data_IF_500928587736
#
_entry.id   IF_500928587736
#
_cell.length_a   1.000
_cell.length_b   1.000
_cell.length_c   1.000
_cell.angle_alpha   90.00
_cell.angle_beta   90.00
_cell.angle_gamma   90.00
#
_symmetry.space_group_name_H-M   'P 1'
#
loop_
_entity.id
_entity.type
_entity.pdbx_description
1 polymer ?
#
# COMPACT_ATOMS: atom_id res chain seq x y z
N UNK A 1 63.42 59.34 -48.02
CA UNK A 1 63.31 57.86 -47.43
C UNK A 1 62.09 57.94 -46.14
N UNK A 2 60.80 57.42 -46.13
CA UNK A 2 60.09 57.76 -45.30
C UNK A 2 59.66 56.25 -45.28
N UNK A 3 59.80 55.31 -44.10
CA UNK A 3 59.29 53.97 -43.32
C UNK A 3 57.80 54.27 -43.03
N UNK A 4 56.98 53.81 -43.47
CA UNK A 4 55.48 53.35 -43.07
C UNK A 4 55.88 52.18 -42.14
N UNK A 5 55.06 52.41 -40.84
CA UNK A 5 54.87 51.77 -39.69
C UNK A 5 53.45 51.04 -39.76
N UNK A 6 53.28 49.81 -40.09
CA UNK A 6 51.97 49.09 -40.23
C UNK A 6 51.84 49.20 -38.79
N UNK A 7 50.53 49.05 -38.21
CA UNK A 7 49.88 48.40 -36.66
C UNK A 7 49.41 47.30 -37.29
N UNK A 8 49.82 46.11 -36.61
CA UNK A 8 48.79 44.97 -36.37
C UNK A 8 47.51 45.06 -35.55
N UNK A 9 46.46 45.25 -35.68
CA UNK A 9 45.23 45.29 -34.83
C UNK A 9 44.69 43.19 -34.69
N UNK A 10 45.19 43.01 -33.27
CA UNK A 10 44.38 41.29 -33.12
C UNK A 10 43.82 41.85 -32.10
N UNK A 11 42.71 41.01 -32.77
CA UNK A 11 41.01 40.85 -32.40
C UNK A 11 41.12 39.53 -31.79
N UNK A 12 40.99 40.12 -30.41
CA UNK A 12 40.47 38.79 -29.65
C UNK A 12 39.22 38.48 -29.54
N UNK A 13 38.55 37.41 -30.45
CA UNK A 13 37.62 36.72 -30.40
C UNK A 13 37.16 36.13 -28.80
N UNK A 14 36.26 36.82 -28.15
CA UNK A 14 35.58 36.26 -26.85
C UNK A 14 34.63 35.04 -27.46
N UNK A 15 35.12 33.85 -27.27
CA UNK A 15 34.13 33.23 -27.23
C UNK A 15 33.12 32.75 -26.13
N UNK A 16 32.16 33.12 -26.19
CA UNK A 16 31.18 32.59 -25.79
C UNK A 16 30.94 31.05 -25.76
N UNK A 17 31.23 30.36 -25.04
CA UNK A 17 30.91 29.68 -24.43
C UNK A 17 29.62 29.09 -24.11
N UNK A 18 28.27 29.29 -24.31
CA UNK A 18 27.02 29.20 -24.06
C UNK A 18 27.04 27.62 -23.31
N UNK A 19 27.58 27.34 -22.21
CA UNK A 19 27.37 25.73 -22.18
C UNK A 19 25.73 25.87 -21.95
N UNK A 20 25.20 24.82 -23.04
CA UNK A 20 23.81 24.35 -22.87
C UNK A 20 24.01 23.72 -21.51
N UNK A 21 22.78 23.68 -20.72
CA UNK A 21 22.45 23.34 -19.63
C UNK A 21 21.90 22.08 -20.00
N UNK A 22 22.56 20.63 -20.11
CA UNK A 22 21.90 20.02 -20.39
C UNK A 22 21.14 19.48 -19.48
N UNK A 23 19.62 19.85 -19.88
CA UNK A 23 18.61 19.30 -18.82
C UNK A 23 18.81 17.76 -17.93
N UNK A 24 19.05 17.76 -17.23
CA UNK A 24 19.19 16.28 -16.38
C UNK A 24 17.97 15.90 -16.56
N UNK A 25 17.86 14.30 -17.22
CA UNK A 25 16.65 13.83 -17.49
C UNK A 25 16.09 13.51 -15.95
N UNK A 26 14.80 13.39 -15.75
CA UNK A 26 13.93 13.10 -14.35
C UNK A 26 14.49 11.76 -14.70
N UNK A 27 14.23 11.50 -13.33
CA UNK A 27 14.38 9.92 -12.93
C UNK A 27 13.06 9.63 -13.08
N UNK A 28 13.05 8.32 -13.20
CA UNK A 28 11.85 7.50 -13.63
C UNK A 28 11.61 6.65 -12.59
N UNK A 29 10.52 6.83 -12.13
CA UNK A 29 9.99 5.97 -10.96
C UNK A 29 8.74 4.91 -11.57
N UNK A 30 9.29 3.35 -11.15
CA UNK A 30 8.29 2.28 -11.48
C UNK A 30 7.11 2.38 -10.17
N UNK A 31 5.93 2.80 -10.16
CA UNK A 31 4.84 2.13 -9.19
C UNK A 31 4.52 1.10 -9.52
N UNK A 32 4.19 -0.06 -8.72
CA UNK A 32 3.67 -1.28 -8.81
C UNK A 32 3.07 -1.24 -7.60
N UNK A 33 1.25 -1.58 -8.40
CA UNK A 33 0.12 -1.41 -7.22
C UNK A 33 -0.11 -2.27 -7.12
N UNK A 34 -0.91 -3.11 -6.08
CA UNK A 34 -1.93 -4.06 -6.18
C UNK A 34 -3.55 -4.03 -7.09
N UNK A 35 -4.54 -4.40 -6.88
CA UNK A 35 -5.65 -4.58 -7.61
C UNK A 35 -5.91 -3.00 -7.49
N UNK A 36 -6.56 -2.39 -9.14
CA UNK A 36 -6.70 -1.42 -9.20
C UNK A 36 -8.43 -1.31 -9.26
N UNK A 37 -8.87 -2.66 -9.01
CA UNK A 37 -10.48 -2.72 -8.91
C UNK A 37 -10.63 -2.30 -7.26
N UNK A 38 -9.87 -1.88 -6.76
CA UNK A 38 -9.76 -1.82 -5.08
C UNK A 38 -9.73 -0.47 -4.76
N UNK A 39 -10.50 0.40 -4.57
CA UNK A 39 -11.01 1.73 -4.00
C UNK A 39 -9.70 2.55 -3.19
N UNK A 40 -8.92 1.76 -2.57
CA UNK A 40 -7.44 2.04 -1.65
C UNK A 40 -6.57 2.29 -2.18
N UNK A 41 -6.31 1.07 -3.65
CA UNK A 41 -5.41 1.77 -4.80
C UNK A 41 -5.63 2.35 -5.75
N UNK A 42 -6.56 2.78 -6.04
CA UNK A 42 -7.34 3.56 -6.78
C UNK A 42 -7.11 5.71 -6.55
N UNK A 43 -7.16 5.36 -4.90
CA UNK A 43 -6.81 6.53 -4.25
C UNK A 43 -5.38 6.64 -4.32
N UNK A 44 -4.74 5.62 -4.02
CA UNK A 44 -2.95 5.66 -3.57
C UNK A 44 -2.50 6.17 -5.01
N UNK A 45 -2.83 5.67 -6.24
CA UNK A 45 -2.74 6.10 -7.63
C UNK A 45 -2.87 7.23 -8.12
N UNK A 46 -4.08 7.89 -7.31
CA UNK A 46 -4.52 9.43 -7.20
C UNK A 46 -3.39 10.07 -6.64
N UNK A 47 -3.00 10.14 -5.25
CA UNK A 47 -2.44 10.42 -4.79
C UNK A 47 -0.37 10.52 -5.38
N UNK A 48 0.08 9.66 -5.55
CA UNK A 48 1.20 9.26 -6.32
C UNK A 48 1.08 10.45 -7.56
N UNK A 49 -0.21 10.05 -8.95
CA UNK A 49 0.02 11.36 -9.52
C UNK A 49 -0.31 12.62 -9.27
N UNK A 50 -0.73 13.09 -8.25
CA UNK A 50 -1.03 14.23 -7.43
C UNK A 50 0.59 14.86 -7.02
N UNK A 51 1.57 13.80 -6.58
CA UNK A 51 2.59 14.35 -5.74
C UNK A 51 3.64 13.97 -6.99
N UNK A 52 3.54 13.57 -8.49
CA UNK A 52 4.42 13.60 -9.53
C UNK A 52 4.27 15.30 -10.02
N UNK A 53 3.64 15.72 -10.29
CA UNK A 53 2.33 17.07 -10.56
C UNK A 53 2.83 17.76 -9.58
N UNK A 54 2.77 17.95 -8.67
CA UNK A 54 3.15 18.97 -7.40
C UNK A 54 4.96 18.79 -7.71
N UNK A 55 5.57 18.19 -7.32
CA UNK A 55 6.99 17.80 -7.54
C UNK A 55 7.86 18.17 -9.04
N UNK A 56 7.03 17.80 -9.56
CA UNK A 56 7.76 17.83 -11.43
C UNK A 56 9.40 17.54 -11.41
N UNK A 57 9.70 16.68 -10.47
CA UNK A 57 10.90 16.74 -10.55
C UNK A 57 11.58 15.27 -10.99
N UNK A 58 10.77 14.51 -11.31
CA UNK A 58 10.52 12.61 -11.40
C UNK A 58 9.23 12.85 -12.57
N UNK A 59 9.08 11.37 -13.03
CA UNK A 59 8.22 10.68 -13.94
C UNK A 59 8.08 9.49 -13.44
N UNK A 60 6.96 9.56 -13.36
CA UNK A 60 5.90 8.53 -12.21
C UNK A 60 4.90 7.15 -13.75
N UNK A 61 5.75 5.87 -13.71
CA UNK A 61 5.06 5.07 -14.66
C UNK A 61 4.39 3.64 -13.37
N UNK A 62 3.15 4.12 -13.70
CA UNK A 62 2.30 3.23 -12.58
C UNK A 62 1.70 1.99 -13.23
N UNK A 63 1.86 0.83 -12.83
CA UNK A 63 1.17 0.13 -12.42
C UNK A 63 0.21 -1.01 -11.66
N UNK A 64 -0.78 -1.73 -12.14
CA UNK A 64 -1.39 -2.04 -11.06
C UNK A 64 -2.22 -3.30 -11.39
N UNK A 65 -2.56 -4.35 -10.97
CA UNK A 65 -3.67 -5.83 -11.52
C UNK A 65 -4.93 -5.10 -11.48
N UNK A 66 -5.47 -6.53 -12.33
CA UNK A 66 -7.12 -6.37 -12.21
C UNK A 66 -7.31 -7.20 -10.89
N UNK A 67 -6.77 -7.96 -10.26
CA UNK A 67 -7.13 -8.88 -9.13
C UNK A 67 -6.20 -8.24 -8.14
N UNK A 68 -6.54 -8.75 -7.08
CA UNK A 68 -5.64 -9.19 -5.33
C UNK A 68 -4.64 -9.91 -5.72
N UNK A 69 -5.50 -11.35 -6.16
CA UNK A 69 -4.58 -12.34 -6.08
C UNK A 69 -3.43 -12.42 -7.61
N UNK A 70 -3.20 -11.15 -8.26
CA UNK A 70 -2.57 -12.02 -9.64
C UNK A 70 -1.20 -11.26 -9.48
N UNK A 71 -0.40 -12.18 -9.01
CA UNK A 71 0.62 -12.02 -8.88
C UNK A 71 1.52 -12.12 -9.65
N UNK A 72 1.40 -13.09 -11.13
CA UNK A 72 2.12 -12.96 -12.51
C UNK A 72 2.20 -11.48 -12.79
N UNK A 73 1.64 -10.91 -12.58
CA UNK A 73 0.97 -9.12 -13.47
C UNK A 73 2.18 -8.55 -12.66
N UNK A 74 1.86 -8.55 -11.52
CA UNK A 74 3.06 -7.76 -10.53
C UNK A 74 4.72 -8.18 -10.94
N UNK A 75 4.64 -9.35 -11.12
CA UNK A 75 6.17 -9.91 -11.67
C UNK A 75 6.22 -9.74 -13.24
N UNK A 76 5.59 -9.28 -13.76
CA UNK A 76 6.00 -9.12 -15.15
C UNK A 76 6.18 -7.81 -15.14
N UNK A 77 5.11 -7.00 -14.29
CA UNK A 77 5.60 -5.24 -14.17
C UNK A 77 7.06 -5.22 -13.92
N UNK A 78 7.41 -6.03 -12.51
CA UNK A 78 9.23 -5.61 -12.21
C UNK A 78 10.07 -5.85 -13.52
N UNK A 79 9.59 -7.09 -14.30
CA UNK A 79 10.90 -7.26 -15.13
C UNK A 79 11.00 -6.33 -16.20
N UNK A 80 9.59 -5.89 -16.65
CA UNK A 80 9.64 -4.72 -17.67
C UNK A 80 9.92 -3.09 -17.22
N UNK A 81 9.82 -3.26 -16.46
CA UNK A 81 10.62 -1.99 -15.49
C UNK A 81 12.01 -1.72 -15.59
N UNK A 82 12.70 -3.79 -15.09
CA UNK A 82 14.57 -3.85 -15.13
C UNK A 82 14.55 -3.83 -16.59
N UNK A 83 13.69 -3.99 -17.57
CA UNK A 83 14.25 -4.16 -19.31
C UNK A 83 14.51 -2.69 -19.76
N UNK A 84 13.35 -1.44 -18.86
CA UNK A 84 13.18 -0.09 -19.34
C UNK A 84 13.96 0.81 -18.83
N UNK A 85 14.78 -0.11 -17.56
CA UNK A 85 16.34 1.01 -17.23
C UNK A 85 15.44 1.96 -16.06
N UNK A 86 14.54 1.70 -15.52
CA UNK A 86 13.37 2.71 -14.73
C UNK A 86 14.67 2.95 -13.60
N UNK A 87 15.01 3.90 -12.58
CA UNK A 87 15.63 4.58 -11.30
C UNK A 87 15.44 3.91 -10.73
N UNK A 88 14.11 3.55 -10.38
CA UNK A 88 13.68 3.63 -8.83
C UNK A 88 12.44 2.31 -9.12
N UNK A 89 12.03 1.44 -8.49
CA UNK A 89 10.93 0.74 -8.30
C UNK A 89 10.18 0.87 -6.82
N UNK A 90 8.48 1.27 -6.74
CA UNK A 90 7.96 1.68 -5.52
C UNK A 90 6.81 0.24 -5.47
N UNK A 91 7.32 -0.77 -4.56
CA UNK A 91 6.37 -1.88 -4.88
C UNK A 91 5.24 -2.06 -3.61
N UNK A 92 3.94 -2.00 -3.73
CA UNK A 92 3.50 -2.97 -2.49
C UNK A 92 3.07 -4.07 -3.70
N UNK A 93 3.52 -5.25 -2.25
CA UNK A 93 3.80 -7.08 -3.28
C UNK A 93 2.33 -7.41 -3.17
N UNK A 94 1.73 -7.99 -3.94
CA UNK A 94 0.53 -9.04 -3.92
C UNK A 94 0.35 -10.17 -2.87
N UNK A 95 1.82 -11.01 -2.69
CA UNK A 95 2.22 -11.73 -2.32
C UNK A 95 3.60 -11.53 -1.68
N UNK A 96 3.89 -11.56 -0.54
CA UNK A 96 5.43 -11.26 0.04
C UNK A 96 6.80 -12.07 0.12
N UNK A 97 6.70 -12.98 -0.54
CA UNK A 97 7.44 -14.30 -0.77
C UNK A 97 8.40 -14.25 -2.63
N UNK A 98 6.39 -14.15 -2.94
CA UNK A 98 6.78 -14.51 -4.76
C UNK A 98 7.25 -13.23 -5.39
N UNK A 99 7.75 -12.04 -4.77
CA UNK A 99 8.42 -10.93 -5.38
C UNK A 99 9.50 -10.64 -4.96
N UNK A 100 10.02 -11.34 -3.70
CA UNK A 100 11.49 -11.21 -3.42
C UNK A 100 12.84 -11.46 -4.35
N UNK A 101 12.65 -12.74 -5.67
CA UNK A 101 13.30 -12.95 -6.70
C UNK A 101 12.81 -12.02 -7.49
N UNK A 102 12.37 -11.12 -8.07
CA UNK A 102 12.04 -10.72 -8.94
C UNK A 102 13.05 -8.97 -8.50
N UNK A 103 12.55 -8.69 -7.47
CA UNK A 103 13.00 -7.62 -6.67
C UNK A 103 14.44 -7.64 -6.51
N UNK A 104 15.30 -8.90 -5.83
CA UNK A 104 16.41 -8.66 -6.03
C UNK A 104 17.23 -8.49 -7.68
N UNK A 105 16.25 -9.18 -8.76
CA UNK A 105 17.12 -8.82 -10.06
C UNK A 105 16.91 -7.36 -10.16
N UNK A 106 15.73 -6.18 -9.55
CA UNK A 106 15.94 -5.28 -9.92
C UNK A 106 17.17 -4.52 -9.01
N UNK A 107 16.60 -4.83 -7.85
CA UNK A 107 18.33 -4.31 -7.13
C UNK A 107 20.07 -4.70 -8.11
N UNK A 108 20.17 -5.71 -8.52
CA UNK A 108 21.12 -6.07 -9.15
C UNK A 108 21.54 -5.58 -10.54
N UNK A 109 20.34 -4.97 -11.22
CA UNK A 109 20.62 -4.28 -11.96
C UNK A 109 20.59 -2.63 -11.64
N UNK A 110 20.86 -2.01 -10.60
CA UNK A 110 21.35 -1.04 -10.25
C UNK A 110 19.84 -0.41 -9.89
N UNK A 111 18.39 -1.14 -9.57
CA UNK A 111 17.40 -0.13 -9.94
C UNK A 111 17.28 -0.10 -8.23
N UNK A 112 17.09 1.59 -7.58
CA UNK A 112 16.51 1.20 -5.95
C UNK A 112 15.37 0.83 -6.15
N UNK A 113 15.04 0.20 -5.31
CA UNK A 113 13.93 -0.45 -4.41
C UNK A 113 13.50 -0.20 -3.67
N UNK A 114 11.67 0.62 -3.20
CA UNK A 114 11.46 0.71 -2.05
C UNK A 114 9.86 0.02 -1.69
N UNK A 115 10.41 -1.29 -0.86
CA UNK A 115 8.80 -1.93 -0.78
C UNK A 115 7.96 -0.66 0.59
N UNK A 116 6.80 -0.95 0.34
CA UNK A 116 5.82 -0.32 0.60
C UNK A 116 4.43 -0.92 1.23
N UNK A 117 3.54 -0.41 2.27
CA UNK A 117 2.16 -0.97 2.27
C UNK A 117 2.03 -2.43 2.76
N UNK A 118 2.73 -3.28 2.14
CA UNK A 118 2.73 -4.57 2.39
C UNK A 118 4.12 -4.88 2.79
N UNK A 119 4.67 -5.69 3.82
CA UNK A 119 5.91 -6.03 3.81
C UNK A 119 6.45 -7.32 3.25
N UNK A 120 7.46 -7.45 2.63
CA UNK A 120 8.13 -8.62 2.13
C UNK A 120 8.40 -9.32 3.54
N UNK A 121 7.91 -11.08 2.77
CA UNK A 121 8.38 -11.69 4.09
C UNK A 121 10.28 -11.58 4.70
N UNK A 122 10.21 -11.76 5.96
CA UNK A 122 11.57 -11.55 6.19
C UNK A 122 12.79 -13.19 5.87
N UNK A 123 12.15 -13.96 5.65
CA UNK A 123 12.46 -15.46 5.85
C UNK A 123 13.16 -15.44 4.43
N UNK A 124 12.02 -14.99 3.52
CA UNK A 124 12.14 -15.35 1.57
C UNK A 124 13.61 -13.89 1.43
N UNK A 125 13.67 -12.59 2.06
CA UNK A 125 14.60 -11.77 1.88
C UNK A 125 15.79 -12.48 2.03
N UNK A 126 15.84 -13.06 3.71
CA UNK A 126 17.16 -13.60 4.20
C UNK A 126 17.73 -14.72 3.35
N UNK A 127 16.60 -15.84 2.56
CA UNK A 127 16.77 -16.89 1.87
C UNK A 127 17.54 -15.93 0.60
N UNK A 128 17.39 -15.19 0.08
CA UNK A 128 17.78 -14.44 -1.34
C UNK A 128 18.65 -13.60 -0.58
N UNK A 129 19.41 -13.11 -0.10
CA UNK A 129 20.44 -12.26 0.18
C UNK A 129 19.97 -10.59 0.25
N UNK A 130 18.81 -10.39 0.01
CA UNK A 130 17.82 -9.03 0.43
C UNK A 130 17.43 -8.45 1.55
N UNK A 131 17.74 -6.88 1.63
CA UNK A 131 17.97 -6.17 2.68
C UNK A 131 17.25 -5.35 2.23
N UNK A 132 16.22 -5.11 2.46
CA UNK A 132 14.78 -3.94 1.75
C UNK A 132 14.29 -3.38 2.82
N UNK A 133 14.02 -1.94 2.97
CA UNK A 133 13.69 -0.83 3.92
C UNK A 133 11.79 -1.36 4.03
N UNK A 134 11.28 -2.00 4.80
CA UNK A 134 9.47 -1.11 4.83
C UNK A 134 9.14 -0.15 4.79
N UNK A 135 8.53 0.39 4.26
CA UNK A 135 7.48 1.28 4.52
C UNK A 135 6.05 1.48 4.54
N UNK A 136 5.37 1.91 5.83
CA UNK A 136 4.20 1.21 6.07
C UNK A 136 3.38 1.55 7.25
N UNK A 137 2.40 0.74 7.77
CA UNK A 137 2.11 1.10 8.92
C UNK A 137 1.79 0.08 9.59
N UNK A 138 1.59 0.34 10.86
CA UNK A 138 1.62 -1.05 11.95
C UNK A 138 0.20 -1.60 12.10
N UNK A 139 0.30 -2.72 10.76
CA UNK A 139 -0.84 -3.40 10.52
C UNK A 139 -1.29 -4.04 11.52
N UNK A 140 -0.60 -4.73 12.50
CA UNK A 140 -1.07 -5.91 13.58
C UNK A 140 -1.89 -4.79 14.78
N UNK A 141 -1.17 -3.40 15.08
CA UNK A 141 -1.68 -2.48 15.77
C UNK A 141 -2.82 -1.70 15.59
N UNK A 142 -3.11 -1.04 14.12
CA UNK A 142 -3.94 -1.10 13.59
C UNK A 142 -5.23 -1.96 13.36
N UNK A 143 -5.11 -3.03 13.37
CA UNK A 143 -6.29 -3.99 13.51
C UNK A 143 -6.69 -4.56 14.70
N UNK A 144 -5.46 -4.41 15.92
CA UNK A 144 -5.71 -4.59 17.39
C UNK A 144 -6.75 -3.15 17.49
N UNK A 145 -6.52 -1.71 17.00
CA UNK A 145 -7.02 -0.78 17.69
C UNK A 145 -8.57 -0.66 16.84
N UNK A 146 -8.95 -1.63 15.98
CA UNK A 146 -10.37 -0.96 15.61
C UNK A 146 -11.12 -2.65 15.99
N UNK A 147 -10.76 -3.31 16.63
CA UNK A 147 -10.96 -4.76 16.72
C UNK A 147 -11.33 -4.24 18.50
N UNK A 148 -10.75 -3.32 18.86
CA UNK A 148 -10.94 -2.92 20.50
C UNK A 148 -12.12 -2.39 20.43
N UNK A 149 -12.01 -1.54 19.47
CA UNK A 149 -13.51 -0.86 19.33
C UNK A 149 -14.35 -1.48 18.97
N UNK A 150 -14.49 -2.68 18.47
CA UNK A 150 -15.70 -3.75 18.50
C UNK A 150 -15.88 -3.96 19.72
N UNK A 151 -15.19 -5.11 20.31
CA UNK A 151 -15.16 -5.00 21.19
C UNK A 151 -15.66 -4.59 22.98
N UNK A 152 -15.23 -3.21 23.05
CA UNK A 152 -16.29 -2.52 23.83
C UNK A 152 -17.54 -2.24 23.75
N UNK A 153 -17.79 -2.09 22.39
CA UNK A 153 -19.24 -2.40 21.75
C UNK A 153 -20.02 -3.96 22.49
N UNK A 154 -19.47 -4.89 22.17
CA UNK A 154 -19.88 -6.24 22.17
C UNK A 154 -19.63 -6.68 23.38
N UNK A 155 -19.07 -6.20 24.53
CA UNK A 155 -18.82 -6.46 25.69
C UNK A 155 -18.24 -8.03 25.98
N UNK A 156 -17.59 -8.45 26.72
CA UNK A 156 -17.31 -10.29 27.56
C UNK A 156 -18.05 -11.12 26.87
N UNK A 157 -17.81 -11.88 25.88
CA UNK A 157 -18.52 -13.28 25.41
C UNK A 157 -19.12 -12.65 24.13
N UNK A 158 -18.89 -11.62 23.41
CA UNK A 158 -19.60 -11.20 22.26
C UNK A 158 -18.64 -11.98 21.30
N UNK A 159 -19.46 -12.64 19.66
CA UNK A 159 -19.44 -13.29 19.16
C UNK A 159 -19.03 -13.26 17.91
N UNK A 160 -17.90 -13.04 17.47
CA UNK A 160 -16.85 -13.07 16.24
C UNK A 160 -16.75 -13.94 15.21
N UNK A 161 -16.93 -13.30 14.06
CA UNK A 161 -15.93 -13.80 12.82
C UNK A 161 -14.77 -12.61 12.20
N UNK A 162 -13.67 -13.35 11.88
CA UNK A 162 -12.32 -12.42 11.51
C UNK A 162 -13.03 -12.47 9.45
N UNK A 163 -12.72 -12.17 8.77
CA UNK A 163 -12.82 -11.98 7.33
C UNK A 163 -11.68 -11.75 6.90
N UNK A 164 -10.58 -12.50 6.35
CA UNK A 164 -9.13 -12.23 6.39
C UNK A 164 -9.01 -11.95 5.16
N UNK A 165 -7.76 -11.25 4.94
CA UNK A 165 -7.20 -10.77 3.34
C UNK A 165 -6.23 -12.32 2.48
N UNK A 166 -5.35 -11.78 1.93
CA UNK A 166 -5.23 -12.87 1.03
C UNK A 166 -4.01 -13.32 1.84
N UNK A 167 -3.77 -14.96 1.84
CA UNK A 167 -2.93 -15.72 3.20
C UNK A 167 -1.46 -15.51 2.47
N UNK A 168 -0.80 -15.18 1.20
CA UNK A 168 0.51 -14.84 0.90
C UNK A 168 0.72 -13.52 0.76
N UNK A 169 0.17 -12.75 2.04
CA UNK A 169 0.42 -11.45 1.93
C UNK A 169 0.63 -10.77 3.19
N UNK A 170 1.55 -10.69 3.96
CA UNK A 170 2.36 -10.42 5.52
C UNK A 170 1.55 -9.75 5.82
N UNK A 171 0.64 -8.61 5.60
CA UNK A 171 0.00 -7.97 6.07
C UNK A 171 -1.63 -8.49 6.33
N UNK A 172 -1.82 -9.36 6.14
CA UNK A 172 -2.92 -10.26 6.41
C UNK A 172 -2.46 -10.64 7.68
N UNK A 173 -1.53 -11.55 7.66
CA UNK A 173 -0.96 -12.31 8.80
C UNK A 173 -1.31 -11.39 9.96
N UNK A 174 -0.97 -10.24 9.85
CA UNK A 174 -0.25 -9.52 10.93
C UNK A 174 -1.90 -8.45 11.48
N UNK A 175 -2.37 -8.12 10.03
CA UNK A 175 -4.07 -7.41 10.31
C UNK A 175 -5.08 -8.78 11.32
N UNK A 176 -4.86 -9.99 10.96
CA UNK A 176 -5.16 -11.04 12.09
C UNK A 176 -4.74 -11.23 12.92
N UNK A 177 -3.58 -11.25 13.53
CA UNK A 177 -2.83 -11.39 15.02
C UNK A 177 -3.64 -10.27 15.82
N UNK A 178 -3.30 -9.14 14.72
CA UNK A 178 -4.19 -7.97 15.69
C UNK A 178 -5.38 -7.77 16.15
N UNK A 179 -6.72 -8.54 15.33
CA UNK A 179 -7.70 -8.82 15.68
C UNK A 179 -7.77 -10.30 17.05
N UNK A 180 -6.96 -10.86 16.63
CA UNK A 180 -7.19 -12.07 17.64
C UNK A 180 -6.59 -11.74 19.05
N UNK A 181 -5.67 -10.39 19.03
CA UNK A 181 -5.06 -9.78 20.22
C UNK A 181 -6.51 -8.96 20.73
N UNK A 182 -7.15 -8.29 20.05
CA UNK A 182 -8.24 -7.53 20.64
C UNK A 182 -9.44 -8.43 21.12
N UNK A 183 -9.43 -9.62 19.99
CA UNK A 183 -10.18 -10.89 20.75
C UNK A 183 -9.95 -11.44 22.17
N UNK A 184 -8.77 -11.83 22.65
CA UNK A 184 -7.96 -11.83 23.86
C UNK A 184 -8.77 -11.10 24.61
N UNK A 185 -8.02 -9.86 24.36
CA UNK A 185 -8.07 -9.35 25.49
C UNK A 185 -9.73 -8.54 25.80
N UNK A 186 -10.63 -8.44 24.61
CA UNK A 186 -11.57 -8.28 25.00
C UNK A 186 -12.78 -9.18 25.60
N UNK A 187 -12.25 -11.04 25.37
CA UNK A 187 -13.30 -11.73 25.95
C UNK A 187 -13.82 -12.05 25.43
N UNK A 188 -13.74 -11.75 23.78
CA UNK A 188 -14.83 -12.25 23.05
C UNK A 188 -14.61 -13.65 22.82
N UNK A 189 -15.32 -14.55 21.48
CA UNK A 189 -15.41 -15.50 21.36
C UNK A 189 -15.26 -15.80 20.03
N UNK A 190 -14.17 -16.01 19.00
CA UNK A 190 -14.05 -16.38 17.94
C UNK A 190 -15.10 -17.64 17.60
N UNK A 191 -15.79 -17.08 16.43
CA UNK A 191 -16.69 -18.14 16.30
C UNK A 191 -16.52 -18.96 14.47
N UNK A 192 -15.20 -18.06 13.83
CA UNK A 192 -15.01 -18.73 12.70
C UNK A 192 -14.01 -17.06 11.79
N UNK A 193 -13.35 -17.86 11.21
CA UNK A 193 -11.68 -17.05 10.85
C UNK A 193 -11.31 -17.69 9.23
N UNK A 194 -12.02 -16.91 8.07
CA UNK A 194 -11.52 -17.30 6.48
C UNK A 194 -10.94 -16.45 5.94
N UNK A 195 -10.47 -16.54 4.97
CA UNK A 195 -10.06 -15.61 3.70
C UNK A 195 -11.14 -14.99 2.82
N UNK A 196 -11.14 -14.04 2.23
CA UNK A 196 -12.11 -13.01 1.23
C UNK A 196 -11.00 -12.51 0.17
N UNK A 197 -9.79 -12.86 0.07
CA UNK A 197 -8.71 -12.46 -0.60
C UNK A 197 -8.63 -10.74 -0.98
N UNK A 198 -9.08 -10.33 -0.06
CA UNK A 198 -8.97 -8.81 -0.23
C UNK A 198 -10.77 -8.22 -0.79
N UNK A 199 -11.42 -9.37 -1.42
CA UNK A 199 -12.34 -8.91 -2.54
C UNK A 199 -13.68 -8.77 -1.99
N UNK A 200 -14.04 -8.07 -2.68
CA UNK A 200 -15.98 -7.44 -2.41
C UNK A 200 -17.01 -8.36 -2.61
N UNK A 201 -16.57 -9.02 -3.35
CA UNK A 201 -17.62 -10.20 -3.91
C UNK A 201 -17.52 -11.77 -3.24
N UNK A 202 -15.85 -11.97 -2.89
CA UNK A 202 -15.95 -13.23 -2.13
C UNK A 202 -15.98 -13.04 -0.81
N UNK A 203 -16.15 -11.62 0.01
CA UNK A 203 -16.73 -11.31 1.46
C UNK A 203 -18.15 -11.28 1.66
N UNK A 204 -19.01 -10.90 0.05
CA UNK A 204 -20.39 -11.40 0.53
C UNK A 204 -20.77 -12.62 0.49
N UNK A 205 -19.96 -13.44 -0.14
CA UNK A 205 -20.24 -15.04 -0.25
C UNK A 205 -19.88 -15.60 0.81
N UNK A 206 -18.65 -15.71 1.26
CA UNK A 206 -18.50 -16.31 2.10
C UNK A 206 -19.24 -15.69 3.30
N UNK A 207 -19.41 -14.17 3.90
CA UNK A 207 -19.76 -13.89 4.84
C UNK A 207 -21.48 -14.37 4.98
N UNK A 208 -22.14 -14.40 3.82
CA UNK A 208 -23.04 -15.17 4.37
C UNK A 208 -23.35 -16.75 4.32
N UNK A 209 -22.43 -17.22 3.96
CA UNK A 209 -22.59 -18.56 4.56
C UNK A 209 -22.02 -18.94 5.84
N UNK A 210 -20.60 -17.86 6.74
CA UNK A 210 -20.69 -17.95 7.66
C UNK A 210 -22.09 -17.66 8.50
N UNK A 211 -22.83 -16.57 8.34
CA UNK A 211 -24.29 -16.44 8.85
C UNK A 211 -25.28 -17.28 8.49
N UNK A 212 -25.22 -17.92 7.87
CA UNK A 212 -25.89 -19.16 8.04
C UNK A 212 -25.27 -20.58 8.68
N UNK A 213 -24.24 -20.45 9.25
CA UNK A 213 -23.60 -21.86 9.61
C UNK A 213 -23.47 -20.85 11.19
N UNK A 214 -23.10 -19.77 11.50
CA UNK A 214 -23.71 -19.16 13.17
C UNK A 214 -24.48 -17.92 12.83
N UNK A 215 -25.91 -18.39 12.93
CA UNK A 215 -26.65 -17.60 12.97
C UNK A 215 -26.72 -15.70 14.42
N UNK A 216 -25.93 -16.68 15.66
CA UNK A 216 -25.65 -16.38 16.58
C UNK A 216 -24.33 -14.88 16.67
N UNK A 217 -23.53 -14.56 15.40
CA UNK A 217 -23.19 -13.24 15.30
C UNK A 217 -23.17 -12.44 15.60
N UNK A 218 -22.31 -11.52 16.01
CA UNK A 218 -22.50 -10.28 16.80
C UNK A 218 -21.92 -9.33 15.75
N UNK A 219 -20.79 -9.88 15.62
CA UNK A 219 -19.70 -8.78 14.64
C UNK A 219 -18.91 -9.91 14.24
N UNK A 220 -18.31 -8.09 12.87
CA UNK A 220 -17.52 -8.64 11.98
C UNK A 220 -16.51 -7.96 12.03
N UNK A 221 -14.83 -8.59 11.83
CA UNK A 221 -13.59 -8.08 11.55
C UNK A 221 -13.39 -8.26 10.60
N UNK A 222 -13.49 -7.40 9.55
CA UNK A 222 -13.29 -7.64 8.28
C UNK A 222 -11.56 -6.64 7.78
N UNK A 223 -10.62 -7.59 7.56
CA UNK A 223 -9.19 -6.84 7.19
C UNK A 223 -9.02 -5.94 6.42
N UNK A 224 -9.68 -5.54 5.33
CA UNK A 224 -10.08 -4.07 4.79
C UNK A 224 -11.42 -4.07 4.68
N UNK A 225 -11.39 -2.81 4.27
CA UNK A 225 -12.89 -1.99 3.80
C UNK A 225 -13.66 -2.32 2.93
N UNK A 226 -12.71 -3.04 1.64
CA UNK A 226 -13.97 -3.56 0.18
C UNK A 226 -14.49 -4.78 0.56
N UNK A 227 -13.60 -5.62 1.64
CA UNK A 227 -14.18 -6.63 2.47
C UNK A 227 -15.10 -6.21 3.29
N UNK A 228 -15.38 -5.47 3.60
CA UNK A 228 -16.23 -4.50 5.17
C UNK A 228 -17.74 -4.15 4.01
N UNK A 229 -17.24 -3.87 3.07
CA UNK A 229 -18.59 -3.49 2.05
C UNK A 229 -19.32 -4.98 1.66
N UNK A 230 -18.74 -6.04 1.28
CA UNK A 230 -19.10 -7.10 1.00
C UNK A 230 -20.08 -7.42 1.74
N UNK A 231 -19.20 -7.59 3.33
CA UNK A 231 -20.00 -8.23 4.05
C UNK A 231 -21.45 -6.71 4.61
N UNK A 232 -21.49 -5.57 4.59
CA UNK A 232 -22.68 -4.90 4.64
C UNK A 232 -23.83 -5.48 4.18
N UNK A 233 -22.85 -5.55 2.92
CA UNK A 233 -24.17 -5.74 1.42
C UNK A 233 -25.10 -7.39 1.96
N UNK A 234 -24.42 -8.44 2.24
CA UNK A 234 -24.50 -9.13 2.97
C UNK A 234 -25.58 -9.43 3.74
N UNK A 235 -25.63 -8.73 4.65
CA UNK A 235 -26.50 -8.03 5.88
C UNK A 235 -28.23 -7.54 5.98
N UNK A 236 -27.71 -6.33 4.92
CA UNK A 236 -28.64 -5.53 3.67
C UNK A 236 -29.42 -6.68 3.17
N UNK A 237 -29.37 -7.30 2.33
CA UNK A 237 -29.39 -8.79 2.18
C UNK A 237 -30.45 -9.43 3.02
N UNK A 238 -29.98 -9.86 3.96
CA UNK A 238 -30.37 -10.99 4.98
C UNK A 238 -31.06 -10.03 5.67
N UNK A 239 -31.15 -8.83 5.81
CA UNK A 239 -32.16 -7.70 6.85
C UNK A 239 -31.82 -7.80 8.16
N UNK A 240 -30.28 -8.08 8.47
CA UNK A 240 -29.93 -8.19 9.84
C UNK A 240 -28.95 -6.65 9.85
N UNK A 241 -29.76 -6.22 10.99
CA UNK A 241 -29.25 -4.61 11.51
C UNK A 241 -28.43 -4.59 12.82
N UNK A 242 -28.35 -5.16 13.76
CA UNK A 242 -28.10 -6.03 14.96
C UNK A 242 -26.46 -6.21 14.77
N UNK A 243 -25.95 -6.68 13.84
CA UNK A 243 -24.09 -7.21 13.71
C UNK A 243 -23.37 -5.77 13.35
N UNK A 244 -22.35 -5.82 14.29
CA UNK A 244 -21.56 -4.82 14.30
C UNK A 244 -20.24 -5.06 13.18
N UNK A 245 -19.48 -4.50 12.22
CA UNK A 245 -18.67 -4.27 11.54
C UNK A 245 -17.61 -3.29 11.56
N UNK A 246 -16.28 -3.58 11.43
CA UNK A 246 -15.13 -2.87 11.60
C UNK A 246 -14.28 -3.06 10.15
N UNK A 247 -13.65 -2.32 9.59
CA UNK A 247 -13.20 -2.72 8.93
C UNK A 247 -10.84 -2.10 8.99
N UNK A 248 -10.29 -1.72 7.66
CA UNK A 248 -9.58 -1.14 7.41
C UNK A 248 -9.16 -0.91 6.14
N UNK A 249 -8.85 1.02 6.36
CA UNK A 249 -8.21 1.55 4.85
C UNK A 249 -8.88 2.76 5.01
N UNK A 250 -10.45 3.16 5.55
CA UNK A 250 -10.94 4.24 5.07
C UNK A 250 -11.00 4.50 3.71
N UNK A 251 -11.59 3.91 2.99
CA UNK A 251 -12.19 4.28 1.81
C UNK A 251 -13.54 4.87 1.33
N UNK A 252 -13.38 6.13 0.78
CA UNK A 252 -14.83 6.89 0.06
C UNK A 252 -15.84 6.23 0.66
N UNK A 253 -16.01 4.65 0.05
CA UNK A 253 -17.29 4.46 -0.05
C UNK A 253 -17.70 3.38 1.53
N UNK A 254 -16.93 4.14 2.46
CA UNK A 254 -17.49 3.39 3.93
C UNK A 254 -17.60 4.24 4.71
N UNK A 255 -16.83 5.89 4.51
CA UNK A 255 -17.77 6.67 4.75
C UNK A 255 -19.61 7.10 5.60
N UNK A 256 -19.99 7.03 4.04
CA UNK A 256 -21.65 7.09 4.63
C UNK A 256 -22.42 6.00 5.54
N UNK A 257 -21.20 4.98 5.22
CA UNK A 257 -21.76 3.54 5.80
C UNK A 257 -21.25 3.50 7.64
N UNK A 258 -20.30 4.18 7.78
CA UNK A 258 -20.00 5.06 9.12
C UNK A 258 -20.86 5.90 9.80
N UNK A 259 -21.50 6.86 8.60
CA UNK A 259 -22.13 8.15 9.33
C UNK A 259 -23.06 7.37 9.61
N UNK A 260 -24.16 6.40 9.29
CA UNK A 260 -25.30 5.79 9.17
C UNK A 260 -25.49 4.83 10.21
N UNK A 261 -23.92 4.16 10.35
CA UNK A 261 -23.79 2.87 11.35
C UNK A 261 -24.07 1.51 10.74
N UNK A 262 -23.80 1.50 9.40
CA UNK A 262 -24.01 0.42 8.82
C UNK A 262 -22.35 -0.18 9.16
N UNK A 263 -21.24 0.56 9.57
CA UNK A 263 -20.04 0.10 9.57
C UNK A 263 -19.70 1.24 10.58
N UNK A 264 -19.04 0.21 12.34
CA UNK A 264 -18.63 0.59 13.45
C UNK A 264 -17.58 1.68 13.17
N UNK A 265 -16.20 1.36 12.61
CA UNK A 265 -15.47 1.59 12.22
C UNK A 265 -14.36 1.27 11.26
N UNK A 266 -13.47 1.98 11.22
CA UNK A 266 -12.04 1.69 10.44
C UNK A 266 -10.84 2.47 10.69
N UNK A 267 -9.71 1.54 10.00
CA UNK A 267 -8.43 2.13 10.56
C UNK A 267 -7.94 2.77 8.80
N UNK A 268 -8.04 4.51 8.96
CA UNK A 268 -7.02 5.16 8.47
C UNK A 268 -5.77 4.83 8.12
N UNK A 269 -5.07 4.59 7.15
CA UNK A 269 -3.39 4.46 7.03
C UNK A 269 -3.30 5.69 6.12
N UNK A 270 -3.76 6.15 5.36
CA UNK A 270 -3.29 7.49 4.69
C UNK A 270 -2.75 7.02 3.68
N UNK A 271 -3.14 5.95 2.57
CA UNK A 271 -2.47 5.59 1.48
C UNK A 271 -2.29 5.92 0.27
N UNK A 272 -2.70 7.34 0.18
CA UNK A 272 -2.49 8.37 -0.52
C UNK A 272 -0.79 9.28 -0.18
N UNK A 273 -1.00 9.61 0.94
CA UNK A 273 0.55 9.89 1.69
C UNK A 273 1.27 8.84 1.52
N UNK A 274 1.09 7.96 2.21
CA UNK A 274 2.12 6.36 1.61
C UNK A 274 2.57 6.61 0.62
N UNK A 275 2.31 6.62 -0.48
CA UNK A 275 2.56 6.32 -1.66
C UNK A 275 3.46 7.24 -2.39
N UNK A 276 3.13 8.76 -1.63
CA UNK A 276 4.28 9.71 -1.77
C UNK A 276 5.60 10.00 -0.71
N UNK A 277 4.97 9.37 0.25
CA UNK A 277 5.96 9.42 1.18
C UNK A 277 7.09 8.13 0.51
N UNK A 278 6.59 6.86 -0.10
CA UNK A 278 7.78 5.77 -0.15
C UNK A 278 8.30 6.56 -1.87
N UNK A 279 7.82 6.87 -2.67
CA UNK A 279 8.35 7.39 -3.67
C UNK A 279 9.34 8.90 -3.44
N UNK A 280 9.19 9.42 -2.17
CA UNK A 280 10.33 10.51 -1.53
C UNK A 280 11.39 9.88 -1.43
N UNK A 281 11.16 9.04 -0.52
CA UNK A 281 11.91 7.90 -0.14
C UNK A 281 12.91 7.36 -1.58
N UNK A 282 12.27 6.63 -2.44
CA UNK A 282 13.24 6.39 -3.29
C UNK A 282 13.98 7.40 -3.92
N UNK A 283 13.33 8.74 -4.29
CA UNK A 283 14.17 9.65 -4.59
C UNK A 283 15.27 10.24 -3.74
N UNK A 284 15.33 10.28 -2.72
CA UNK A 284 16.32 10.48 -1.61
C UNK A 284 17.61 9.87 -1.88
N UNK A 285 17.58 7.92 -1.60
CA UNK A 285 18.18 7.58 -2.08
C UNK A 285 19.00 7.79 -3.61
N UNK A 286 18.18 8.20 -4.58
CA UNK A 286 18.86 8.54 -6.03
C UNK A 286 19.37 9.59 -5.89
N UNK A 287 18.92 10.63 -5.27
CA UNK A 287 19.67 11.84 -4.84
C UNK A 287 21.55 11.47 -4.06
N UNK A 288 21.45 10.38 -3.74
CA UNK A 288 22.99 9.67 -2.69
C UNK A 288 22.57 10.15 -1.65
N UNK A 289 21.31 9.95 -0.82
CA UNK A 289 21.37 9.66 0.55
C UNK A 289 21.58 8.16 0.76
N UNK A 290 21.40 8.19 2.18
CA UNK A 290 21.45 6.95 3.29
C UNK A 290 20.23 5.71 2.28
N UNK A 291 21.30 4.60 2.43
CA UNK A 291 20.60 3.33 1.94
C UNK A 291 19.34 3.33 3.28
N UNK A 292 18.37 3.11 2.94
CA UNK A 292 17.13 2.73 3.77
C UNK A 292 17.13 1.24 4.09
N UNK A 293 16.89 1.02 5.79
CA UNK A 293 16.87 -0.09 6.49
C UNK A 293 15.63 -0.06 7.29
N UNK A 294 15.18 -1.24 7.61
CA UNK A 294 14.32 -1.74 8.56
C UNK A 294 12.68 -1.21 8.56
N UNK A 295 12.03 -0.60 9.40
CA UNK A 295 10.83 0.05 9.37
C UNK A 295 10.42 1.25 9.25
N UNK A 296 10.14 2.25 8.16
CA UNK A 296 9.87 3.29 8.02
C UNK A 296 8.29 3.12 8.23
N UNK A 297 7.72 3.53 9.43
CA UNK A 297 6.62 3.46 10.06
C UNK A 297 5.81 4.42 9.63
N UNK A 298 4.55 4.32 9.09
CA UNK A 298 3.86 5.33 8.73
C UNK A 298 2.64 5.35 9.77
N UNK A 299 2.34 6.58 9.89
CA UNK A 299 0.89 6.71 10.72
C UNK A 299 -0.22 6.10 10.51
N UNK A 300 -1.36 5.54 11.69
CA UNK A 300 -2.41 5.30 11.44
C UNK A 300 -3.54 6.06 12.63
N UNK A 301 -4.78 5.63 11.48
CA UNK A 301 -5.60 6.83 12.80
C UNK A 301 -7.10 6.02 12.47
N UNK A 302 -7.81 6.00 14.14
CA UNK A 302 -9.18 5.25 14.03
C UNK A 302 -10.28 6.37 13.43
N UNK A 303 -11.13 5.83 12.91
CA UNK A 303 -12.23 6.19 12.32
C UNK A 303 -13.19 5.92 12.81
N UNK A 304 -14.22 6.94 13.33
CA UNK A 304 -15.53 6.24 13.75
C UNK A 304 -16.81 7.30 13.31
N UNK A 305 -18.17 6.79 13.30
CA UNK A 305 -18.67 8.22 13.79
C UNK A 305 -19.07 9.02 14.91
N UNK A 306 -18.97 10.31 14.65
CA UNK A 306 -18.54 11.35 15.87
C UNK A 306 -19.51 11.45 16.41
#
# INVERSE_FOLDING_TARGET
>A
MVFKKLAASAAIAFGLFAGAAMAEDKPVVGLVMKSLANEFFQNMLAGAKAHEAERGDFTLNAVGMQSETDIETQINAVESFISQGVDAIVIAPADSRALVPPLKRAMEAGITVINFDVPLDEAAKAENGVELAFVGPDNRGGAKLVGDALAAKLGKGGKVVIIEGNPGAENAAQRKQGFEDAIAAGGLELLDSSTAHWETEEANTLFTNMLTAHPEIQGVMAANDSMAVGVVKALEAAGRKDILVVGFDNIPAVGPMIADGRLLATVDQFGQQMAANAIDKALEVLAGGPKLEGWIKTDIKLVTAN
#
